data_IF_016767540245
#
_entry.id   IF_016767540245
#
_cell.length_a   1.000
_cell.length_b   1.000
_cell.length_c   1.000
_cell.angle_alpha   90.00
_cell.angle_beta   90.00
_cell.angle_gamma   90.00
#
_symmetry.space_group_name_H-M   'P 1'
#
loop_
_entity.id
_entity.type
_entity.pdbx_description
1 polymer ?
#
# COMPACT_ATOMS: atom_id res chain seq x y z
N UNK A 1 -16.20 17.24 4.81
CA UNK A 1 -17.09 16.87 3.33
C UNK A 1 -17.09 17.73 2.27
N UNK A 2 -16.85 16.45 1.39
CA UNK A 2 -16.51 17.01 -0.15
C UNK A 2 -17.45 18.21 -0.67
N UNK A 3 -16.65 18.82 -1.34
CA UNK A 3 -17.56 20.53 -2.13
C UNK A 3 -18.11 19.07 -2.97
N UNK A 4 -19.44 19.11 -3.65
CA UNK A 4 -19.93 18.84 -4.94
C UNK A 4 -20.09 19.33 -6.04
N UNK A 5 -19.17 20.51 -5.88
CA UNK A 5 -19.01 21.79 -6.80
C UNK A 5 -17.53 22.10 -7.39
N UNK A 6 -17.41 21.21 -7.37
CA UNK A 6 -15.54 20.81 -7.91
C UNK A 6 -15.26 20.47 -9.08
N UNK A 7 -15.15 21.33 -9.70
CA UNK A 7 -14.71 20.52 -11.13
C UNK A 7 -13.69 19.06 -11.35
N UNK A 8 -14.24 18.29 -12.16
CA UNK A 8 -13.86 17.17 -12.08
C UNK A 8 -12.42 17.06 -11.92
N UNK A 9 -11.49 18.01 -12.46
CA UNK A 9 -9.94 17.71 -12.63
C UNK A 9 -9.70 17.47 -11.44
N UNK A 10 -10.27 19.26 -10.37
CA UNK A 10 -10.08 18.98 -8.66
C UNK A 10 -10.12 18.03 -7.85
N UNK A 11 -11.57 17.71 -8.41
CA UNK A 11 -11.82 16.44 -7.40
C UNK A 11 -11.00 14.91 -7.52
N UNK A 12 -10.69 14.67 -8.47
CA UNK A 12 -9.28 13.89 -9.17
C UNK A 12 -8.14 14.30 -8.16
N UNK A 13 -7.48 15.56 -8.39
CA UNK A 13 -6.37 16.14 -7.43
C UNK A 13 -6.67 15.87 -6.20
N UNK A 14 -7.66 15.92 -5.18
CA UNK A 14 -7.64 15.85 -3.78
C UNK A 14 -8.09 14.35 -3.60
N UNK A 15 -8.31 13.81 -4.67
CA UNK A 15 -8.52 11.94 -4.06
C UNK A 15 -7.08 11.34 -4.49
N UNK A 16 -6.80 11.40 -5.57
CA UNK A 16 -5.53 10.78 -6.00
C UNK A 16 -4.40 11.37 -5.83
N UNK A 17 -3.72 12.32 -5.07
CA UNK A 17 -2.41 12.53 -4.45
C UNK A 17 -2.83 11.89 -3.38
N UNK A 18 -3.37 12.04 -2.08
CA UNK A 18 -3.59 11.38 -0.92
C UNK A 18 -3.53 10.20 -0.75
N UNK A 19 -4.19 9.51 -2.31
CA UNK A 19 -4.71 8.06 -2.30
C UNK A 19 -3.18 7.43 -2.82
N UNK A 20 -2.48 8.16 -3.96
CA UNK A 20 -0.71 7.95 -3.99
C UNK A 20 0.33 7.56 -3.10
N UNK A 21 -0.14 8.74 -1.64
CA UNK A 21 0.90 9.01 -0.63
C UNK A 21 0.40 7.75 0.38
N UNK A 22 -0.91 7.28 0.46
CA UNK A 22 -1.27 5.99 1.57
C UNK A 22 -0.47 5.02 0.99
N UNK A 23 -0.44 4.45 -0.45
CA UNK A 23 0.10 3.60 -0.87
C UNK A 23 1.36 3.40 -0.33
N UNK A 24 1.97 4.08 -1.09
CA UNK A 24 3.54 4.38 -0.27
C UNK A 24 3.90 4.05 0.99
N UNK A 25 3.16 5.06 1.93
CA UNK A 25 2.64 4.83 3.26
C UNK A 25 2.95 3.04 3.75
N UNK A 26 1.59 2.68 3.14
CA UNK A 26 1.15 1.09 3.71
C UNK A 26 2.80 0.10 2.99
N UNK A 27 2.90 0.43 1.74
CA UNK A 27 3.74 -0.44 1.59
C UNK A 27 5.54 -0.01 2.21
N UNK A 28 6.00 1.29 2.54
CA UNK A 28 7.40 1.54 3.15
C UNK A 28 6.81 0.24 4.92
N UNK A 29 5.61 0.41 5.08
CA UNK A 29 5.50 -0.05 6.35
C UNK A 29 5.34 -1.72 6.41
N UNK A 30 4.79 -2.08 5.24
CA UNK A 30 4.99 -4.06 5.16
C UNK A 30 6.03 -4.20 4.59
N UNK A 31 7.12 -3.43 3.86
CA UNK A 31 8.33 -3.81 3.48
C UNK A 31 9.18 -3.65 5.05
N UNK A 32 9.02 -2.89 5.69
CA UNK A 32 10.07 -2.88 7.02
C UNK A 32 9.58 -3.95 7.94
N UNK A 33 8.08 -3.99 7.92
CA UNK A 33 7.71 -5.27 8.96
C UNK A 33 8.40 -6.72 8.24
N UNK A 34 8.23 -7.40 6.88
CA UNK A 34 8.60 -8.09 6.30
C UNK A 34 10.27 -8.09 6.00
N UNK A 35 11.02 -7.26 5.95
CA UNK A 35 12.59 -7.71 6.64
C UNK A 35 12.86 -7.27 7.65
N UNK A 36 12.19 -6.80 8.66
CA UNK A 36 12.50 -6.76 10.57
C UNK A 36 12.20 -7.84 10.73
N UNK A 37 10.89 -8.01 10.75
CA UNK A 37 10.13 -9.40 11.43
C UNK A 37 10.20 -10.91 10.37
N UNK A 38 10.61 -11.96 11.68
CA UNK A 38 10.27 -13.26 10.90
C UNK A 38 9.01 -14.10 11.28
N UNK A 39 8.26 -13.81 10.55
CA UNK A 39 6.84 -14.51 10.52
C UNK A 39 6.87 -15.60 10.27
N UNK A 40 6.55 -16.41 11.39
CA UNK A 40 6.68 -18.00 11.38
C UNK A 40 4.94 -18.68 11.11
N UNK A 41 4.11 -18.31 10.42
CA UNK A 41 3.27 -18.72 9.76
C UNK A 41 3.36 -18.43 8.09
N UNK A 42 4.27 -17.90 7.90
CA UNK A 42 5.18 -17.56 6.24
C UNK A 42 6.07 -18.70 6.27
N UNK A 43 6.01 -19.08 5.41
CA UNK A 43 7.43 -19.76 4.42
C UNK A 43 8.72 -18.82 3.91
N UNK A 44 9.59 -18.99 4.31
CA UNK A 44 10.86 -17.55 3.85
C UNK A 44 10.53 -17.85 2.15
N UNK A 45 9.64 -18.55 1.49
CA UNK A 45 9.40 -18.00 0.25
C UNK A 45 8.41 -17.09 0.01
N UNK A 46 7.18 -17.36 0.58
CA UNK A 46 6.31 -16.57 0.87
C UNK A 46 6.31 -15.22 1.42
N UNK A 47 7.30 -15.04 2.01
CA UNK A 47 7.85 -14.02 2.89
C UNK A 47 8.58 -13.09 1.84
N UNK A 48 9.38 -13.33 0.98
CA UNK A 48 10.29 -12.90 -0.03
C UNK A 48 9.65 -12.72 -1.06
N UNK A 49 8.68 -13.64 -1.52
CA UNK A 49 7.38 -13.56 -2.96
C UNK A 49 6.46 -11.55 -2.62
N UNK A 50 5.94 -12.02 -1.39
CA UNK A 50 5.34 -11.05 -0.91
C UNK A 50 6.29 -9.57 -0.73
N UNK A 51 7.60 -9.51 -0.28
CA UNK A 51 8.39 -8.76 -0.03
C UNK A 51 8.78 -8.24 -1.46
N UNK A 52 9.31 -8.91 -2.06
CA UNK A 52 9.01 -8.37 -4.11
C UNK A 52 8.06 -7.97 -4.51
N UNK A 53 7.26 -8.33 -4.42
CA UNK A 53 5.72 -7.77 -4.78
C UNK A 53 5.28 -6.55 -4.36
N UNK A 54 6.01 -6.38 -3.03
CA UNK A 54 6.18 -4.81 -2.52
C UNK A 54 6.68 -3.98 -3.08
N UNK A 55 7.91 -4.53 -2.99
CA UNK A 55 9.22 -4.03 -3.48
C UNK A 55 8.81 -3.34 -5.37
N UNK A 56 8.15 -4.42 -5.67
CA UNK A 56 7.58 -3.95 -7.44
C UNK A 56 6.64 -2.82 -7.65
N UNK A 57 5.68 -2.76 -6.48
CA UNK A 57 4.60 -1.69 -6.60
C UNK A 57 5.02 -0.52 -6.06
N UNK A 58 5.66 -0.26 -4.86
CA UNK A 58 6.45 1.12 -4.84
C UNK A 58 7.01 1.66 -6.05
N UNK A 59 7.50 0.78 -6.44
CA UNK A 59 8.45 1.56 -7.54
C UNK A 59 7.23 2.42 -8.72
N UNK A 60 6.27 1.15 -9.15
CA UNK A 60 4.98 1.52 -9.72
C UNK A 60 4.18 2.59 -9.54
N UNK A 61 3.84 2.67 -8.25
CA UNK A 61 3.66 3.68 -7.25
C UNK A 61 4.09 5.40 -7.36
N UNK A 62 5.88 5.47 -7.14
CA UNK A 62 6.58 6.25 -7.18
C UNK A 62 6.55 7.37 -8.59
N UNK A 63 6.37 5.82 -9.52
CA UNK A 63 6.71 5.92 -11.56
C UNK A 63 5.05 6.95 -11.27
N UNK A 64 4.17 6.64 -11.00
CA UNK A 64 2.87 6.96 -11.04
C UNK A 64 2.61 8.51 -10.21
N UNK A 65 3.59 8.48 -9.58
CA UNK A 65 3.23 9.89 -8.55
C UNK A 65 4.12 10.62 -8.90
N UNK A 66 5.32 10.43 -9.81
CA UNK A 66 6.28 11.64 -10.46
C UNK A 66 5.43 11.78 -12.30
N UNK A 67 4.64 10.96 -12.83
CA UNK A 67 3.71 11.19 -13.73
C UNK A 67 2.71 12.32 -13.63
N UNK A 68 1.83 12.33 -12.66
CA UNK A 68 1.01 12.68 -12.05
C UNK A 68 1.28 13.93 -11.79
N UNK A 69 2.46 14.44 -10.86
CA UNK A 69 3.03 15.44 -10.64
C UNK A 69 3.11 16.42 -12.02
N UNK A 70 4.12 15.40 -12.79
CA UNK A 70 4.50 16.08 -13.73
C UNK A 70 3.45 17.06 -15.27
N UNK A 71 2.31 15.58 -15.19
CA UNK A 71 1.37 16.50 -15.70
C UNK A 71 0.51 17.31 -15.23
N UNK A 72 0.68 18.22 -14.04
CA UNK A 72 -0.03 19.57 -13.48
C UNK A 72 -0.83 19.04 -12.82
N UNK A 73 -0.78 17.40 -11.79
CA UNK A 73 -2.35 16.61 -11.33
C UNK A 73 -3.57 16.51 -12.47
N UNK A 74 -3.75 16.92 -13.63
CA UNK A 74 -4.68 17.13 -14.56
C UNK A 74 -5.20 15.12 -14.68
N UNK A 75 -3.79 14.56 -14.93
CA UNK A 75 -4.50 13.43 -15.21
C UNK A 75 -4.68 11.90 -14.63
N UNK A 76 -6.04 11.70 -14.28
CA UNK A 76 -6.32 10.38 -13.91
C UNK A 76 -5.09 9.29 -13.59
N UNK A 77 -5.25 7.96 -13.34
CA UNK A 77 -5.00 7.10 -13.12
C UNK A 77 -6.04 6.10 -13.10
N UNK A 78 -5.72 5.13 -14.51
CA UNK A 78 -6.82 3.98 -14.66
C UNK A 78 -7.14 2.76 -13.41
N UNK A 79 -8.21 2.67 -13.26
CA UNK A 79 -8.54 1.31 -11.80
C UNK A 79 -7.66 0.33 -12.03
N UNK A 80 -7.57 0.04 -13.50
CA UNK A 80 -6.70 -1.38 -13.52
C UNK A 80 -5.37 -1.16 -13.12
N UNK A 81 -4.95 -0.33 -12.72
CA UNK A 81 -3.45 0.26 -12.61
C UNK A 81 -3.32 0.18 -10.61
N UNK A 82 -5.19 0.44 -10.13
CA UNK A 82 -4.79 0.58 -8.84
C UNK A 82 -5.22 -0.57 -8.07
N UNK A 83 -6.26 -1.42 -8.55
CA UNK A 83 -6.81 -2.47 -8.28
C UNK A 83 -5.86 -3.10 -7.61
N UNK A 84 -4.54 -3.81 -8.29
CA UNK A 84 -3.40 -4.52 -7.61
C UNK A 84 -3.19 -4.11 -6.32
N UNK A 85 -2.90 -2.41 -6.61
CA UNK A 85 -1.86 -2.09 -4.94
C UNK A 85 -2.96 -2.21 -4.36
N UNK A 86 -4.57 -1.62 -4.03
CA UNK A 86 -5.55 -2.41 -3.06
C UNK A 86 -5.05 -3.37 -2.60
N UNK A 87 -5.17 -4.80 -3.41
CA UNK A 87 -5.12 -6.07 -2.98
C UNK A 87 -3.65 -6.01 -2.60
N UNK A 88 -2.87 -5.83 -3.12
CA UNK A 88 -1.18 -5.83 -2.22
C UNK A 88 -1.70 -5.14 -0.71
N UNK A 89 -2.19 -4.25 -0.41
CA UNK A 89 -2.02 -3.24 0.64
C UNK A 89 -3.24 -4.36 1.65
N UNK A 90 -4.36 -4.58 0.96
CA UNK A 90 -4.78 -5.90 1.82
C UNK A 90 -4.77 -6.66 2.25
N UNK A 91 -4.01 -7.72 1.61
CA UNK A 91 -3.13 -8.77 2.07
C UNK A 91 -2.14 -8.59 3.00
N UNK A 92 -1.14 -7.14 2.62
CA UNK A 92 0.07 -7.24 3.49
C UNK A 92 -0.62 -6.80 5.17
N UNK A 93 -2.07 -6.13 5.17
CA UNK A 93 -2.87 -5.81 6.39
C UNK A 93 -3.15 -7.33 7.25
N UNK A 94 -3.42 -8.41 6.23
CA UNK A 94 -4.15 -9.17 6.99
C UNK A 94 -2.48 -10.04 7.48
N UNK A 95 -1.99 -9.89 6.89
CA UNK A 95 -0.28 -10.39 7.41
C UNK A 95 -0.15 -9.98 8.82
N UNK A 96 0.05 -8.39 9.10
CA UNK A 96 0.22 -7.65 9.82
C UNK A 96 -0.60 -7.49 11.12
N UNK A 97 -2.02 -8.15 10.96
CA UNK A 97 -3.16 -8.32 11.44
C UNK A 97 -3.17 -9.39 12.41
N UNK A 98 -2.84 -10.97 11.35
CA UNK A 98 -2.25 -12.43 12.12
C UNK A 98 -0.90 -12.10 13.17
N UNK A 99 0.02 -11.70 12.95
CA UNK A 99 1.18 -10.96 13.41
C UNK A 99 0.76 -10.92 14.55
N UNK A 100 -0.09 -9.52 14.78
CA UNK A 100 -0.24 -8.97 15.94
C UNK A 100 -1.00 -9.62 17.19
N UNK A 101 -1.65 -10.74 16.42
CA UNK A 101 -2.76 -11.70 17.11
C UNK A 101 -2.05 -13.01 18.24
N UNK A 102 -0.72 -13.46 17.45
CA UNK A 102 0.08 -14.43 17.46
C UNK A 102 1.06 -13.72 18.94
N UNK A 103 1.26 -12.38 18.38
CA UNK A 103 2.10 -11.76 19.51
C UNK A 103 1.08 -11.71 20.66
N UNK A 104 -0.18 -11.51 20.29
CA UNK A 104 -0.55 -11.20 21.79
C UNK A 104 -1.16 -12.64 22.89
N UNK A 105 -1.43 -13.86 21.71
CA UNK A 105 -1.26 -14.61 22.94
C UNK A 105 -0.48 -15.44 23.22
N UNK A 106 1.30 -15.30 22.67
CA UNK A 106 2.69 -15.29 23.35
C UNK A 106 2.77 -14.40 24.67
N UNK A 107 2.11 -13.38 24.94
CA UNK A 107 2.46 -12.23 25.86
C UNK A 107 1.31 -12.98 27.03
N UNK A 108 0.24 -13.58 26.96
CA UNK A 108 -0.23 -14.21 27.86
C UNK A 108 -0.60 -15.34 28.34
N UNK A 109 0.52 -16.10 27.69
CA UNK A 109 1.20 -17.82 27.82
C UNK A 109 2.48 -17.59 28.63
N UNK A 110 2.95 -16.73 29.00
CA UNK A 110 4.33 -16.18 29.41
C UNK A 110 3.70 -15.05 30.64
#
# INVERSE_FOLDING_TARGET
MLNSNLPESELLKTLLKPLLQDFQYWFGRSRSLLETETINFLTAEEQANLLERIKQAQQEVNAAQILFEATGEQVGIEMAVLAPWHHLVTECWKVAMRLRLQQSQTRLEN
#
